data_IF_941391092738
#
_entry.id   IF_941391092738
#
_cell.length_a   1.000
_cell.length_b   1.000
_cell.length_c   1.000
_cell.angle_alpha   90.00
_cell.angle_beta   90.00
_cell.angle_gamma   90.00
#
_symmetry.space_group_name_H-M   'P 1'
#
loop_
_entity.id
_entity.type
_entity.pdbx_description
1 polymer ?
#
# COMPACT_ATOMS: atom_id res chain seq x y z
N UNK A 1 22.13 22.14 1.93
CA UNK A 1 21.21 22.74 1.30
C UNK A 1 20.46 21.98 0.96
N UNK A 2 18.99 22.37 0.89
CA UNK A 2 18.16 21.54 0.64
C UNK A 2 18.01 21.35 -0.94
N UNK A 3 19.04 22.25 -1.42
CA UNK A 3 19.12 22.47 -2.98
C UNK A 3 19.93 21.42 -3.60
N UNK A 4 21.07 20.99 -2.85
CA UNK A 4 22.05 19.77 -2.74
C UNK A 4 21.38 18.73 -2.83
N UNK A 5 20.66 18.18 -1.41
CA UNK A 5 19.96 16.98 -1.73
C UNK A 5 18.47 17.17 -2.36
N UNK A 6 18.25 18.01 -3.01
CA UNK A 6 17.77 17.94 -4.23
C UNK A 6 18.63 17.41 -5.41
N UNK A 7 19.67 18.16 -5.50
CA UNK A 7 20.18 17.53 -7.04
C UNK A 7 20.87 16.32 -6.95
N UNK A 8 20.91 15.84 -5.63
CA UNK A 8 21.04 14.21 -5.68
C UNK A 8 20.00 13.61 -6.33
N UNK A 9 19.23 13.55 -5.82
CA UNK A 9 17.30 13.00 -5.48
C UNK A 9 17.35 12.98 -7.24
N UNK A 10 17.37 14.26 -8.09
CA UNK A 10 16.98 14.16 -9.56
C UNK A 10 18.40 13.94 -10.06
N UNK A 11 19.67 13.67 -9.59
CA UNK A 11 20.38 13.05 -10.69
C UNK A 11 20.22 11.54 -10.41
N UNK A 12 19.46 10.55 -9.41
CA UNK A 12 19.12 9.45 -9.28
C UNK A 12 18.01 8.91 -9.57
N UNK A 13 17.40 9.89 -10.31
CA UNK A 13 15.70 9.71 -10.34
C UNK A 13 16.11 9.01 -11.53
N UNK A 14 15.90 7.67 -11.75
CA UNK A 14 15.66 6.49 -12.66
C UNK A 14 14.52 6.30 -12.93
N UNK A 15 13.98 5.35 -14.20
CA UNK A 15 12.44 4.79 -14.27
C UNK A 15 12.58 4.25 -12.69
N UNK A 16 13.12 3.00 -12.36
CA UNK A 16 13.21 1.96 -11.25
C UNK A 16 12.85 3.09 -9.96
N UNK A 17 13.50 4.01 -9.83
CA UNK A 17 13.44 5.04 -8.43
C UNK A 17 11.36 6.00 -9.02
N UNK A 18 11.41 6.03 -9.94
CA UNK A 18 9.81 6.75 -9.89
C UNK A 18 8.98 5.29 -9.98
N UNK A 19 9.29 4.36 -10.62
CA UNK A 19 7.96 3.06 -10.17
C UNK A 19 8.00 2.44 -9.07
N UNK A 20 8.80 2.43 -7.82
CA UNK A 20 8.73 2.35 -6.78
C UNK A 20 8.38 3.06 -6.08
N UNK A 21 8.70 4.44 -6.11
CA UNK A 21 7.89 5.45 -5.40
C UNK A 21 6.46 5.64 -5.46
N UNK A 22 6.26 5.04 -6.95
CA UNK A 22 4.40 5.25 -7.38
C UNK A 22 3.92 3.98 -6.43
N UNK A 23 4.79 3.14 -6.10
CA UNK A 23 3.98 1.77 -5.50
C UNK A 23 4.19 2.25 -4.01
N UNK A 24 4.94 2.45 -3.63
CA UNK A 24 5.46 3.43 -1.89
C UNK A 24 4.08 3.67 -1.65
N UNK A 25 3.94 5.04 -2.59
CA UNK A 25 3.30 6.04 -2.43
C UNK A 25 1.71 5.55 -2.48
N UNK A 26 0.96 4.65 -3.75
CA UNK A 26 -0.12 3.82 -3.20
C UNK A 26 -0.37 3.40 -1.90
N UNK A 27 0.64 2.09 -1.62
CA UNK A 27 0.23 1.17 -0.60
C UNK A 27 0.23 2.55 0.84
N UNK A 28 1.06 3.17 1.12
CA UNK A 28 0.94 4.40 2.21
C UNK A 28 -0.21 4.88 2.18
N UNK A 29 -0.60 5.49 0.84
CA UNK A 29 -2.06 6.51 0.54
C UNK A 29 -3.24 5.44 1.01
N UNK A 30 -3.43 4.43 0.90
CA UNK A 30 -3.94 3.43 0.88
C UNK A 30 -4.65 3.04 2.45
N UNK A 31 -3.09 2.49 3.29
CA UNK A 31 -3.20 2.86 4.45
C UNK A 31 -3.79 3.82 5.02
N UNK A 32 -3.94 5.32 4.93
CA UNK A 32 -4.22 6.17 5.54
C UNK A 32 -5.67 5.96 5.16
N UNK A 33 -6.56 5.45 4.15
CA UNK A 33 -7.53 5.34 3.92
C UNK A 33 -8.11 4.47 5.09
N UNK A 34 -7.75 3.43 5.20
CA UNK A 34 -7.98 2.02 6.04
C UNK A 34 -7.83 2.58 7.52
N UNK A 35 -6.93 3.09 8.23
CA UNK A 35 -6.81 4.12 9.29
C UNK A 35 -7.97 5.10 9.47
N UNK A 36 -8.34 5.84 8.72
CA UNK A 36 -9.57 6.74 8.31
C UNK A 36 -10.61 5.58 8.25
N UNK A 37 -11.08 4.46 8.20
CA UNK A 37 -12.33 3.47 8.75
C UNK A 37 -12.06 3.41 9.81
N UNK A 38 -11.07 3.28 10.66
CA UNK A 38 -10.68 3.05 12.14
C UNK A 38 -11.21 4.49 12.69
N UNK A 39 -11.04 5.64 12.26
CA UNK A 39 -10.78 6.39 13.29
C UNK A 39 -12.41 7.39 12.25
N UNK A 40 -13.13 7.09 12.08
CA UNK A 40 -14.30 7.72 11.33
C UNK A 40 -15.14 8.63 12.27
N UNK A 41 -15.40 8.32 13.37
CA UNK A 41 -16.34 8.79 14.35
C UNK A 41 -15.09 9.95 15.09
N UNK A 42 -13.88 9.69 15.31
CA UNK A 42 -13.12 10.89 15.76
C UNK A 42 -12.52 11.56 14.88
N UNK A 43 -12.41 11.46 13.63
CA UNK A 43 -12.72 12.25 12.26
C UNK A 43 -14.26 12.92 12.63
N UNK A 44 -14.94 12.71 12.26
CA UNK A 44 -16.31 13.51 12.59
C UNK A 44 -16.39 14.62 13.70
N UNK A 45 -15.72 14.27 14.85
CA UNK A 45 -15.53 15.03 16.17
C UNK A 45 -14.38 16.13 16.09
N UNK A 46 -13.82 15.78 14.58
CA UNK A 46 -12.62 16.49 14.27
C UNK A 46 -13.00 17.76 13.20
N UNK A 47 -14.09 17.55 12.65
CA UNK A 47 -14.87 17.88 11.36
C UNK A 47 -13.71 17.79 9.98
N UNK A 48 -12.93 16.89 10.49
CA UNK A 48 -12.20 15.93 9.26
C UNK A 48 -12.98 15.41 8.02
N UNK A 49 -12.63 15.78 6.87
CA UNK A 49 -13.48 15.43 5.03
C UNK A 49 -12.30 14.19 5.16
N UNK A 50 -12.47 12.88 5.91
CA UNK A 50 -11.83 11.61 4.91
C UNK A 50 -12.49 11.06 4.18
N UNK A 51 -12.06 10.17 3.44
CA UNK A 51 -12.47 9.30 2.46
C UNK A 51 -14.17 8.66 2.66
N UNK A 52 -13.49 7.83 4.28
CA UNK A 52 -15.12 7.31 4.45
C UNK A 52 -15.77 8.08 4.59
N UNK A 53 -15.94 8.98 5.12
CA UNK A 53 -16.44 10.24 5.38
C UNK A 53 -17.40 10.92 3.97
N UNK A 54 -16.61 11.29 2.96
CA UNK A 54 -17.20 12.25 1.82
C UNK A 54 -17.69 11.46 0.82
N UNK A 55 -17.34 9.81 0.72
CA UNK A 55 -17.83 8.93 -0.07
C UNK A 55 -18.09 7.80 0.52
N UNK A 56 -18.63 7.42 1.85
CA UNK A 56 -19.43 6.66 2.39
C UNK A 56 -18.72 5.52 2.39
N UNK A 57 -18.52 4.62 3.78
CA UNK A 57 -17.85 3.37 3.81
C UNK A 57 -17.91 2.43 3.18
N UNK A 58 -19.25 2.17 1.74
CA UNK A 58 -18.62 1.28 0.73
C UNK A 58 -18.19 1.51 -0.47
N UNK A 59 -18.08 3.04 -0.96
CA UNK A 59 -17.42 3.46 -1.73
C UNK A 59 -15.88 3.73 -1.69
N UNK A 60 -15.66 3.76 -0.70
CA UNK A 60 -14.03 4.19 -0.15
C UNK A 60 -13.83 2.92 0.21
N UNK A 61 -14.11 1.91 0.82
CA UNK A 61 -13.89 -0.17 0.73
C UNK A 61 -13.30 -0.44 -0.55
N UNK A 62 -14.07 0.05 -1.44
CA UNK A 62 -14.20 -0.22 -2.86
C UNK A 62 -13.07 0.09 -3.47
N UNK A 63 -12.76 1.53 -3.53
CA UNK A 63 -11.81 1.90 -3.74
C UNK A 63 -10.59 1.76 -3.44
N UNK A 64 -10.76 0.59 -1.79
CA UNK A 64 -9.27 0.82 -1.18
C UNK A 64 -9.22 -0.46 -1.41
N UNK A 65 -9.70 -1.25 -2.09
CA UNK A 65 -9.63 -2.93 -2.60
C UNK A 65 -9.10 -2.65 -3.96
N UNK A 66 -9.68 -2.07 -5.05
CA UNK A 66 -9.30 -1.51 -5.95
C UNK A 66 -7.46 -0.75 -6.18
N UNK A 67 -6.91 -0.35 -4.67
CA UNK A 67 -5.77 0.43 -4.79
C UNK A 67 -4.69 -0.63 -4.29
N UNK A 68 -5.37 -1.96 -3.41
CA UNK A 68 -5.22 -2.97 -3.30
C UNK A 68 -4.60 -3.56 -4.12
N UNK A 69 -5.50 -4.16 -4.97
CA UNK A 69 -5.40 -5.17 -6.12
C UNK A 69 -4.06 -4.27 -7.27
N UNK A 70 -4.25 -2.77 -7.58
CA UNK A 70 -3.49 -2.23 -8.60
C UNK A 70 -1.82 -2.39 -7.88
N UNK A 71 -1.70 -2.33 -6.29
CA UNK A 71 -0.22 -2.20 -5.79
C UNK A 71 0.10 -3.67 -6.04
N UNK A 72 -0.80 -4.51 -5.74
CA UNK A 72 0.11 -5.90 -6.24
C UNK A 72 0.45 -6.22 -7.30
N UNK A 73 -0.36 -5.82 -8.61
CA UNK A 73 0.01 -5.94 -9.69
C UNK A 73 1.35 -5.03 -10.52
N UNK A 74 1.30 -3.72 -9.67
CA UNK A 74 2.53 -2.99 -9.87
C UNK A 74 3.52 -3.58 -9.36
N UNK A 75 3.77 -3.79 -8.36
CA UNK A 75 4.57 -5.21 -7.43
C UNK A 75 5.13 -5.79 -8.35
N UNK A 76 4.42 -7.03 -8.82
CA UNK A 76 4.72 -8.03 -9.73
C UNK A 76 4.91 -7.37 -11.00
N UNK A 77 4.94 -6.51 -11.32
CA UNK A 77 5.19 -5.90 -12.80
C UNK A 77 6.66 -5.52 -12.75
N UNK A 78 6.82 -4.54 -11.60
CA UNK A 78 8.09 -3.98 -11.58
C UNK A 78 9.00 -4.98 -11.27
N UNK A 79 8.76 -6.12 -9.92
CA UNK A 79 9.60 -6.92 -9.72
C UNK A 79 10.12 -8.13 -10.65
N UNK A 80 9.13 -8.10 -11.98
CA UNK A 80 9.38 -9.36 -12.88
C UNK A 80 10.85 -9.02 -13.99
N UNK A 81 10.94 -7.61 -13.69
CA UNK A 81 12.54 -7.12 -14.53
C UNK A 81 13.82 -7.51 -13.99
N UNK A 82 13.46 -7.63 -12.37
CA UNK A 82 14.72 -8.28 -11.16
C UNK A 82 15.11 -9.58 -10.61
N UNK A 83 14.41 -10.15 -11.33
CA UNK A 83 13.78 -11.35 -10.70
C UNK A 83 14.38 -13.14 -11.59
N UNK A 84 15.33 -13.24 -10.51
CA UNK A 84 15.68 -15.13 -10.99
C UNK A 84 14.37 -15.99 -10.12
N UNK A 85 13.81 -16.57 -11.33
CA UNK A 85 12.86 -17.68 -11.10
C UNK A 85 13.46 -18.77 -10.35
N UNK A 86 13.33 -18.80 -8.99
CA UNK A 86 13.87 -19.70 -8.11
C UNK A 86 12.44 -20.26 -7.38
N UNK A 87 13.00 -21.57 -6.64
CA UNK A 87 11.34 -22.17 -5.71
C UNK A 87 11.30 -20.62 -4.50
N UNK A 88 12.44 -20.63 -4.29
CA UNK A 88 12.40 -19.47 -2.94
C UNK A 88 11.13 -18.10 -3.57
N UNK A 89 12.05 -17.75 -4.86
CA UNK A 89 10.50 -16.40 -5.34
C UNK A 89 9.71 -16.62 -5.18
N UNK A 90 9.13 -17.86 -5.60
CA UNK A 90 8.19 -18.37 -6.31
C UNK A 90 6.82 -18.76 -4.99
N UNK A 91 7.64 -19.01 -3.64
CA UNK A 91 7.05 -18.77 -2.60
C UNK A 91 6.97 -17.93 -1.58
N UNK A 92 8.08 -16.35 -2.19
CA UNK A 92 7.63 -15.36 -1.68
C UNK A 92 6.54 -14.67 -2.24
N UNK A 93 6.21 -14.79 -3.71
CA UNK A 93 5.64 -13.99 -4.36
C UNK A 93 4.14 -14.63 -4.41
N UNK A 94 3.63 -15.98 -4.19
CA UNK A 94 2.42 -16.92 -4.28
C UNK A 94 2.34 -15.94 -2.53
N UNK A 95 3.18 -16.18 -1.27
CA UNK A 95 2.71 -15.43 -0.23
C UNK A 95 2.11 -14.21 -0.70
N UNK A 96 2.44 -13.66 -1.20
CA UNK A 96 2.58 -12.34 -1.03
C UNK A 96 1.07 -12.16 -1.77
N UNK A 97 0.72 -12.26 -2.80
CA UNK A 97 -0.57 -13.00 -3.12
C UNK A 97 -1.41 -13.21 -2.27
N UNK A 98 -1.17 -14.57 -1.86
CA UNK A 98 -2.17 -14.67 -0.82
C UNK A 98 -2.35 -13.69 0.08
N UNK A 99 -1.53 -12.66 0.97
CA UNK A 99 -2.10 -11.90 2.01
C UNK A 99 -2.38 -10.57 1.02
N UNK A 100 -2.14 -10.12 -0.14
CA UNK A 100 -2.87 -9.08 -0.88
C UNK A 100 -4.66 -9.52 -0.65
N UNK A 101 -4.38 -10.68 -1.40
CA UNK A 101 -5.90 -11.29 -1.39
C UNK A 101 -6.67 -11.38 0.10
N UNK A 102 -5.99 -11.72 0.86
CA UNK A 102 -6.89 -11.65 2.54
C UNK A 102 -6.87 -10.15 2.38
N UNK A 103 -6.52 -9.40 2.71
CA UNK A 103 -6.87 -7.80 2.62
C UNK A 103 -7.93 -7.30 2.06
N UNK A 104 -8.07 -7.60 0.78
CA UNK A 104 -9.20 -7.42 -0.30
C UNK A 104 -10.10 -8.23 0.49
N UNK A 105 -10.12 -9.25 0.86
CA UNK A 105 -11.35 -10.09 1.67
C UNK A 105 -11.90 -9.46 2.83
N UNK A 106 -10.57 -9.31 3.67
CA UNK A 106 -11.15 -8.88 4.61
C UNK A 106 -12.15 -6.77 4.71
N UNK A 107 -11.83 -6.75 3.66
CA UNK A 107 -12.40 -5.36 3.65
C UNK A 107 -13.65 -5.71 2.77
N UNK A 108 -14.18 -6.65 2.38
CA UNK A 108 -15.62 -6.72 2.11
C UNK A 108 -16.33 -7.59 2.74
N UNK A 109 -15.89 -8.12 3.70
CA UNK A 109 -16.46 -9.10 4.92
C UNK A 109 -16.71 -8.37 6.34
N UNK A 110 -15.56 -7.70 6.59
CA UNK A 110 -15.39 -7.28 8.19
C UNK A 110 -15.71 -5.90 8.31
N UNK A 111 -16.18 -5.72 9.07
CA UNK A 111 -16.59 -3.97 9.03
C UNK A 111 -16.81 -3.83 10.67
N UNK A 112 -15.61 -3.73 11.29
CA UNK A 112 -15.69 -3.33 12.91
C UNK A 112 -14.12 -2.77 12.88
N UNK A 113 -14.26 -2.10 14.11
CA UNK A 113 -12.68 -0.68 14.05
C UNK A 113 -11.67 -2.35 14.52
N UNK A 114 -11.95 -3.79 15.47
CA UNK A 114 -10.54 -4.41 15.44
C UNK A 114 -10.57 -4.38 14.57
N UNK A 115 -11.50 -5.39 13.51
CA UNK A 115 -10.78 -5.24 12.08
C UNK A 115 -10.21 -4.46 11.05
N UNK A 116 -10.84 -3.25 10.96
CA UNK A 116 -10.22 -2.59 9.79
C UNK A 116 -8.41 -2.14 11.18
N UNK A 117 -8.58 -2.41 12.42
CA UNK A 117 -7.26 -2.42 12.89
C UNK A 117 -6.18 -3.24 12.60
N UNK A 118 -6.92 -4.66 12.67
CA UNK A 118 -6.10 -5.85 11.99
C UNK A 118 -5.18 -5.65 10.74
N UNK A 119 -6.72 -4.87 10.07
CA UNK A 119 -6.07 -4.97 8.30
C UNK A 119 -5.25 -3.64 7.90
N UNK A 120 -5.22 -2.60 8.89
CA UNK A 120 -3.93 -1.86 8.66
C UNK A 120 -2.85 -2.30 9.30
N UNK A 121 -2.99 -3.10 10.36
CA UNK A 121 -1.63 -3.89 10.73
C UNK A 121 -0.51 -4.85 9.62
N UNK A 122 -1.84 -5.42 8.76
CA UNK A 122 -1.33 -6.22 7.70
C UNK A 122 -0.50 -5.34 6.92
N UNK A 123 -1.07 -4.10 6.20
CA UNK A 123 -0.63 -3.20 5.11
C UNK A 123 0.51 -2.32 5.60
N UNK A 124 0.57 -1.86 7.09
CA UNK A 124 1.96 -1.90 7.46
C UNK A 124 3.02 -2.73 7.73
N UNK A 125 2.60 -3.93 7.79
CA UNK A 125 3.92 -5.07 7.69
C UNK A 125 4.09 -4.89 5.90
N UNK A 126 3.33 -5.11 4.94
CA UNK A 126 3.61 -4.63 3.72
C UNK A 126 3.84 -3.62 2.78
N UNK A 127 3.57 -2.89 3.59
CA UNK A 127 4.47 -1.18 3.24
C UNK A 127 6.13 -1.45 3.52
N UNK A 128 6.22 -1.83 4.57
CA UNK A 128 7.56 -1.85 4.85
C UNK A 128 8.31 -3.27 4.69
N UNK A 129 7.54 -4.08 4.20
CA UNK A 129 8.73 -5.09 2.89
C UNK A 129 8.16 -4.42 1.95
N UNK A 130 7.42 -3.58 1.38
CA UNK A 130 8.05 -3.12 0.12
C UNK A 130 9.18 -2.19 0.40
N UNK A 131 9.35 -1.15 1.49
CA UNK A 131 10.12 -0.31 1.34
C UNK A 131 11.49 -0.75 1.25
N UNK A 132 11.57 -2.39 1.97
CA UNK A 132 12.61 -3.12 2.24
C UNK A 132 13.30 -3.52 1.25
N UNK A 133 12.26 -4.16 0.12
CA UNK A 133 12.30 -4.48 -1.13
C UNK A 133 13.16 -3.75 -2.20
N UNK A 134 12.55 -2.14 -2.19
CA UNK A 134 13.16 -1.13 -2.68
C UNK A 134 14.45 -0.92 -2.52
N UNK A 135 15.08 -0.88 -0.87
CA UNK A 135 15.92 -0.96 -1.12
C UNK A 135 17.34 -1.87 -1.97
N UNK A 136 16.99 -2.93 -1.51
CA UNK A 136 17.40 -4.18 -2.15
C UNK A 136 17.57 -4.19 -3.50
N UNK A 137 16.32 -3.58 -4.32
CA UNK A 137 15.99 -4.07 -5.87
C UNK A 137 16.65 -2.72 -6.58
N UNK A 138 16.76 -1.67 -6.15
CA UNK A 138 17.60 0.21 -6.38
C UNK A 138 18.98 -0.26 -6.10
#
# INVERSE_FOLDING_TARGET
>A
SMIGAGYEIVNVMNETVLQWAILVSLIFGNMGVIQDFRDVKGDITQERKTLPIHLGDLQARRMSQIICIVSLALFLAFSYRYIVITTTSIFYFSALILIYLVVVARLSTFKSYLYDHITYMILLALYNLTLFSCIFLI
#
